data_IF_070558124684
#
_entry.id   IF_070558124684
#
_cell.length_a   1.000
_cell.length_b   1.000
_cell.length_c   1.000
_cell.angle_alpha   90.00
_cell.angle_beta   90.00
_cell.angle_gamma   90.00
#
_symmetry.space_group_name_H-M   'P 1'
#
loop_
_entity.id
_entity.type
_entity.pdbx_description
1 polymer ?
#
# COMPACT_ATOMS: atom_id res chain seq x y z
N UNK A 1 -2.65 -29.24 -51.65
CA UNK A 1 -1.48 -28.78 -51.07
C UNK A 1 -1.98 -27.05 -51.02
N UNK A 2 -1.53 -26.73 -50.26
CA UNK A 2 -1.80 -24.91 -49.87
C UNK A 2 -0.17 -24.80 -49.55
N UNK A 3 0.34 -23.83 -50.15
CA UNK A 3 1.83 -23.33 -50.08
C UNK A 3 1.85 -22.55 -48.76
N UNK A 4 2.65 -22.82 -47.70
CA UNK A 4 3.31 -21.73 -46.77
C UNK A 4 4.53 -20.70 -47.37
N UNK A 5 4.30 -19.27 -47.20
CA UNK A 5 5.02 -18.32 -47.29
C UNK A 5 5.77 -18.02 -45.70
N UNK A 6 6.92 -18.48 -45.40
CA UNK A 6 7.65 -18.24 -44.18
C UNK A 6 8.19 -16.69 -44.97
N UNK A 7 7.94 -16.11 -44.46
CA UNK A 7 8.87 -14.60 -44.60
C UNK A 7 10.28 -14.36 -43.48
N UNK A 8 11.34 -14.60 -43.96
CA UNK A 8 12.42 -14.26 -42.93
C UNK A 8 12.50 -13.07 -42.98
N UNK A 9 12.53 -12.89 -41.39
CA UNK A 9 13.29 -11.19 -41.26
C UNK A 9 14.52 -11.33 -40.70
N UNK A 10 15.20 -10.80 -41.29
CA UNK A 10 16.75 -10.15 -41.39
C UNK A 10 16.94 -9.36 -40.15
N UNK A 11 17.57 -9.51 -38.86
CA UNK A 11 18.33 -9.52 -37.88
C UNK A 11 18.98 -8.26 -38.39
N UNK A 12 19.74 -7.13 -38.28
CA UNK A 12 20.47 -6.22 -38.10
C UNK A 12 21.30 -6.28 -37.56
N UNK A 13 22.57 -6.68 -36.90
CA UNK A 13 23.97 -6.53 -36.10
C UNK A 13 23.82 -5.65 -35.25
N UNK A 14 24.67 -5.31 -34.61
CA UNK A 14 24.76 -4.15 -33.45
C UNK A 14 25.88 -3.68 -33.24
N UNK A 15 26.91 -3.55 -34.44
CA UNK A 15 28.26 -3.25 -34.22
C UNK A 15 28.40 -1.95 -34.55
N UNK A 16 27.09 -1.02 -34.72
CA UNK A 16 27.48 0.21 -35.49
C UNK A 16 26.92 1.20 -34.10
N UNK A 17 28.29 1.75 -33.31
CA UNK A 17 28.25 2.06 -32.16
C UNK A 17 29.17 3.27 -32.71
N UNK A 18 29.03 4.54 -32.99
CA UNK A 18 29.93 5.94 -33.16
C UNK A 18 30.57 6.15 -32.39
N UNK A 19 32.56 5.88 -32.62
CA UNK A 19 33.32 6.32 -31.91
C UNK A 19 33.10 7.77 -31.13
N UNK A 20 33.06 8.20 -29.98
CA UNK A 20 33.24 9.74 -29.24
C UNK A 20 34.72 9.97 -29.07
N UNK A 21 35.22 11.39 -30.24
CA UNK A 21 36.83 11.81 -29.63
C UNK A 21 36.59 12.19 -28.64
N UNK A 22 38.04 11.78 -27.70
CA UNK A 22 38.76 12.09 -26.23
C UNK A 22 39.18 13.84 -26.65
N UNK A 23 38.82 14.92 -26.12
CA UNK A 23 39.54 16.19 -25.94
C UNK A 23 40.35 15.95 -24.70
N UNK A 24 41.86 15.81 -25.39
CA UNK A 24 42.92 16.15 -24.34
C UNK A 24 43.03 17.97 -24.21
N UNK A 25 43.10 18.29 -22.95
CA UNK A 25 43.42 19.44 -22.61
C UNK A 25 44.25 19.86 -21.14
N UNK A 26 45.69 19.67 -20.92
CA UNK A 26 45.92 20.11 -19.80
C UNK A 26 47.83 20.79 -19.98
N UNK A 27 48.01 21.98 -19.52
CA UNK A 27 47.93 22.67 -18.26
C UNK A 27 48.61 24.31 -18.62
N UNK A 28 47.63 24.79 -17.52
CA UNK A 28 48.64 26.28 -16.79
C UNK A 28 48.16 26.86 -15.79
N UNK A 29 49.23 26.64 -14.53
CA UNK A 29 49.64 27.43 -13.51
C UNK A 29 49.61 28.59 -13.76
N UNK A 30 49.33 29.78 -13.28
CA UNK A 30 49.52 30.34 -12.47
C UNK A 30 50.09 30.53 -10.44
N UNK A 31 50.70 31.31 -10.33
CA UNK A 31 51.44 31.70 -9.46
C UNK A 31 50.63 32.61 -8.40
N UNK A 32 50.31 31.71 -7.36
CA UNK A 32 50.46 33.52 -6.35
C UNK A 32 49.07 33.96 -5.87
N UNK A 33 48.52 33.77 -4.77
CA UNK A 33 48.39 34.80 -3.52
C UNK A 33 47.65 33.95 -3.02
N UNK A 34 48.23 33.94 -1.47
CA UNK A 34 47.53 33.61 -0.03
C UNK A 34 46.31 34.23 0.39
N UNK A 35 45.06 33.55 -0.10
CA UNK A 35 43.73 34.45 0.73
C UNK A 35 43.93 34.89 2.38
N UNK A 36 43.15 35.43 2.56
CA UNK A 36 42.88 35.94 4.06
C UNK A 36 42.53 34.74 4.81
N UNK A 37 42.89 34.03 6.16
CA UNK A 37 42.01 33.28 7.05
C UNK A 37 40.26 33.21 6.64
N UNK A 38 39.90 32.01 6.25
CA UNK A 38 38.67 32.20 6.30
C UNK A 38 38.20 31.69 7.79
N UNK A 39 37.23 32.40 8.33
CA UNK A 39 36.46 32.24 9.66
C UNK A 39 36.23 30.65 9.63
N UNK A 40 36.56 29.85 10.53
CA UNK A 40 36.31 28.75 10.79
C UNK A 40 34.91 28.39 10.76
N UNK A 41 34.60 27.44 9.38
CA UNK A 41 32.93 27.18 8.81
C UNK A 41 32.32 26.44 10.55
N UNK A 42 31.84 27.18 11.16
CA UNK A 42 30.92 26.61 11.62
C UNK A 42 30.23 25.81 11.57
N UNK A 43 30.43 24.65 12.03
CA UNK A 43 29.76 23.23 12.05
C UNK A 43 28.69 23.32 11.45
N UNK A 44 28.67 22.60 10.20
CA UNK A 44 27.03 22.28 8.92
C UNK A 44 26.65 21.38 9.78
N UNK A 45 25.82 21.53 10.31
CA UNK A 45 25.19 19.83 10.58
C UNK A 45 25.20 18.99 9.85
N UNK A 46 26.34 17.73 10.14
CA UNK A 46 26.47 16.99 9.41
C UNK A 46 24.85 16.41 8.97
N UNK A 47 24.12 16.43 7.52
CA UNK A 47 22.52 15.66 7.39
C UNK A 47 23.62 14.72 7.74
N UNK A 48 22.79 13.41 8.71
CA UNK A 48 22.96 12.34 8.77
C UNK A 48 22.54 11.89 7.70
N UNK A 49 23.45 10.06 7.52
CA UNK A 49 22.86 9.20 6.50
C UNK A 49 21.41 8.83 6.62
N UNK A 50 21.54 8.60 7.71
CA UNK A 50 19.72 8.01 8.04
C UNK A 50 18.57 8.79 7.58
N UNK A 51 18.44 10.11 7.23
CA UNK A 51 17.43 10.84 6.49
C UNK A 51 17.56 10.73 5.23
N UNK A 52 18.26 10.11 4.46
CA UNK A 52 18.22 10.23 2.91
C UNK A 52 17.44 9.15 2.24
N UNK A 53 18.28 7.55 3.43
CA UNK A 53 17.71 6.65 3.15
C UNK A 53 16.25 6.24 3.70
N UNK A 54 15.97 6.97 4.96
CA UNK A 54 14.20 6.74 4.45
C UNK A 54 12.94 7.80 3.87
N UNK A 55 14.01 8.99 2.90
CA UNK A 55 13.42 9.29 1.73
C UNK A 55 13.20 8.01 0.70
N UNK A 56 13.89 7.18 0.56
CA UNK A 56 14.29 6.33 -0.47
C UNK A 56 13.46 5.48 -0.26
N UNK A 57 12.92 5.07 0.79
CA UNK A 57 12.49 3.70 0.79
C UNK A 57 10.86 4.19 1.09
N UNK A 58 10.93 5.51 1.28
CA UNK A 58 9.41 5.69 1.51
C UNK A 58 8.49 5.89 0.18
N UNK A 59 9.06 6.46 -0.81
CA UNK A 59 9.05 6.41 -2.33
C UNK A 59 8.87 5.44 -2.79
N UNK A 60 9.12 4.35 -2.96
CA UNK A 60 9.56 3.09 -3.17
C UNK A 60 8.26 2.27 -3.35
N UNK A 61 7.32 1.93 -1.71
CA UNK A 61 6.08 1.49 -1.36
C UNK A 61 4.89 2.18 -2.30
N UNK A 62 5.00 3.22 -2.24
CA UNK A 62 4.17 4.39 -2.85
C UNK A 62 3.85 4.27 -4.42
N UNK A 63 4.99 3.84 -4.88
CA UNK A 63 5.24 3.25 -6.48
C UNK A 63 4.28 2.12 -6.48
N UNK A 64 5.04 0.77 -5.65
CA UNK A 64 4.60 0.29 -6.05
C UNK A 64 3.18 -0.31 -5.46
N UNK A 65 2.49 0.38 -4.79
CA UNK A 65 0.99 0.59 -4.69
C UNK A 65 0.03 0.78 -5.66
N UNK A 66 0.76 2.08 -6.27
CA UNK A 66 0.08 2.84 -7.62
C UNK A 66 -0.05 1.70 -8.49
N UNK A 67 1.22 0.55 -8.76
CA UNK A 67 1.23 -0.15 -9.83
C UNK A 67 -0.08 -1.43 -9.40
N UNK A 68 -0.45 -1.54 -8.24
CA UNK A 68 -0.79 -2.77 -7.88
C UNK A 68 -2.60 -1.95 -8.05
N UNK A 69 -2.94 -0.79 -7.69
CA UNK A 69 -3.75 0.09 -7.54
C UNK A 69 -4.80 0.25 -9.24
N UNK A 70 -3.34 0.61 -9.64
CA UNK A 70 -3.78 0.63 -11.38
C UNK A 70 -3.72 -0.48 -12.43
N UNK A 71 -3.81 -1.81 -11.19
CA UNK A 71 -4.56 -3.13 -11.93
C UNK A 71 -5.50 -3.20 -11.85
N UNK A 72 -6.33 -2.58 -10.57
CA UNK A 72 -7.80 -2.67 -10.27
C UNK A 72 -8.36 -1.72 -11.46
N UNK A 73 -7.79 -0.89 -11.83
CA UNK A 73 -8.43 0.14 -12.82
C UNK A 73 -8.65 -0.56 -14.17
N UNK A 74 -7.39 -1.33 -14.85
CA UNK A 74 -7.51 -1.79 -15.90
C UNK A 74 -9.01 -2.75 -15.89
N UNK A 75 -8.58 -3.95 -14.56
CA UNK A 75 -9.58 -4.68 -14.59
C UNK A 75 -10.93 -4.56 -15.16
N UNK A 76 -11.43 -3.16 -14.61
CA UNK A 76 -12.91 -2.22 -14.61
C UNK A 76 -12.95 -1.66 -15.97
N UNK A 77 -12.11 -1.06 -16.69
CA UNK A 77 -11.56 -0.26 -17.50
C UNK A 77 -12.92 -0.31 -18.28
N UNK A 78 -13.41 0.85 -18.87
CA UNK A 78 -14.55 0.64 -19.72
C UNK A 78 -15.94 0.12 -19.52
N UNK A 79 -15.93 -0.47 -18.53
CA UNK A 79 -17.38 -1.41 -17.72
C UNK A 79 -18.08 -0.43 -16.70
N UNK A 80 -17.23 0.34 -16.14
CA UNK A 80 -17.65 1.29 -14.72
C UNK A 80 -17.19 2.43 -14.78
N UNK A 81 -17.71 3.27 -14.00
CA UNK A 81 -17.61 4.92 -14.30
C UNK A 81 -15.84 5.20 -13.76
N UNK A 82 -15.33 5.77 -14.29
CA UNK A 82 -13.66 5.91 -13.70
C UNK A 82 -13.84 6.73 -12.54
N UNK A 83 -14.68 7.52 -12.33
CA UNK A 83 -15.08 8.07 -10.46
C UNK A 83 -15.40 7.18 -9.35
N UNK A 84 -16.10 6.14 -10.25
CA UNK A 84 -16.12 4.99 -8.87
C UNK A 84 -15.37 4.38 -8.30
N UNK A 85 -13.88 4.15 -9.27
CA UNK A 85 -12.89 2.88 -9.23
C UNK A 85 -11.79 4.24 -8.55
N UNK A 86 -11.67 5.50 -8.90
CA UNK A 86 -10.93 6.38 -8.37
C UNK A 86 -11.28 6.45 -7.11
N UNK A 87 -12.69 6.32 -6.49
CA UNK A 87 -13.19 6.55 -4.79
C UNK A 87 -12.18 5.73 -4.18
N UNK A 88 -12.87 4.28 -4.92
CA UNK A 88 -12.05 2.95 -4.46
C UNK A 88 -10.76 3.10 -4.15
N UNK A 89 -9.82 3.17 -5.23
CA UNK A 89 -8.30 3.76 -5.27
C UNK A 89 -7.66 4.24 -4.47
N UNK A 90 -8.66 5.27 -4.06
CA UNK A 90 -8.16 6.70 -2.98
C UNK A 90 -8.21 6.10 -1.79
N UNK A 91 -9.20 5.45 -1.62
CA UNK A 91 -9.84 4.62 0.13
C UNK A 91 -8.85 3.76 0.04
N UNK A 92 -8.22 2.53 -0.61
CA UNK A 92 -7.43 1.93 -0.52
C UNK A 92 -5.74 2.17 -0.46
N UNK A 93 -6.02 3.08 -0.97
CA UNK A 93 -4.37 4.17 -0.87
C UNK A 93 -4.02 4.98 0.20
N UNK A 94 -5.53 5.18 1.22
CA UNK A 94 -5.79 5.94 2.06
C UNK A 94 -5.07 4.92 3.68
N UNK A 95 -6.04 3.66 3.22
CA UNK A 95 -6.13 2.63 3.98
C UNK A 95 -4.43 1.85 4.42
N UNK A 96 -3.23 2.05 3.20
CA UNK A 96 -2.45 1.53 3.26
C UNK A 96 -1.20 2.35 3.96
N UNK A 97 -1.66 3.65 3.96
CA UNK A 97 -0.78 4.59 4.55
C UNK A 97 -0.84 4.73 5.69
N UNK A 98 -2.25 5.01 6.37
CA UNK A 98 -2.78 4.53 7.63
C UNK A 98 -2.37 3.79 8.56
N UNK A 99 -2.73 2.37 7.38
CA UNK A 99 -2.16 1.39 8.25
C UNK A 99 -0.24 1.02 8.35
N UNK A 100 0.82 1.85 7.15
CA UNK A 100 2.16 2.37 7.42
C UNK A 100 2.33 3.06 8.85
N UNK A 101 1.43 3.99 9.13
CA UNK A 101 1.86 4.84 9.89
C UNK A 101 1.22 4.13 11.34
N UNK A 102 0.35 3.36 11.44
CA UNK A 102 -0.19 2.74 12.89
C UNK A 102 1.08 1.44 12.87
N UNK A 103 1.69 0.81 11.99
CA UNK A 103 2.27 -0.68 12.80
C UNK A 103 3.60 -0.11 12.08
N UNK A 104 4.07 0.39 11.25
CA UNK A 104 5.42 0.75 10.58
C UNK A 104 6.30 2.10 12.09
N UNK A 105 5.47 2.98 12.24
CA UNK A 105 5.76 4.07 12.90
C UNK A 105 5.42 4.30 14.44
N UNK A 106 4.61 4.23 14.46
CA UNK A 106 3.61 4.89 16.12
C UNK A 106 3.49 3.93 16.78
N UNK A 107 3.34 2.40 16.86
CA UNK A 107 3.20 1.18 17.39
C UNK A 107 4.55 1.14 18.11
N UNK A 108 5.47 0.71 16.98
CA UNK A 108 7.55 0.90 16.89
C UNK A 108 7.66 1.82 18.04
N UNK A 109 7.10 3.14 17.73
CA UNK A 109 7.53 4.67 18.25
C UNK A 109 6.97 4.49 20.11
N UNK A 110 5.90 3.76 20.30
CA UNK A 110 4.93 2.98 21.33
C UNK A 110 6.40 2.31 22.42
N UNK A 111 6.63 1.18 21.82
CA UNK A 111 7.73 0.13 22.02
C UNK A 111 8.30 0.73 22.81
N UNK A 112 9.54 1.43 22.09
CA UNK A 112 10.65 2.26 22.17
C UNK A 112 10.23 3.62 23.98
N UNK A 113 9.44 4.02 23.95
CA UNK A 113 8.68 4.95 24.83
C UNK A 113 8.81 4.33 26.60
N UNK A 114 7.86 2.64 26.05
CA UNK A 114 7.67 2.10 27.08
C UNK A 114 8.73 1.25 27.89
N UNK A 115 10.10 1.48 27.18
CA UNK A 115 11.29 1.25 28.07
C UNK A 115 12.32 2.52 28.80
N UNK A 116 11.22 2.80 30.31
CA UNK A 116 12.15 3.43 31.08
C UNK A 116 12.82 3.76 31.26
N UNK A 117 14.06 5.30 31.28
CA UNK A 117 14.53 5.44 32.09
C UNK A 117 14.45 5.05 33.61
N UNK A 118 15.82 5.26 34.29
CA UNK A 118 15.94 4.76 35.43
C UNK A 118 14.72 5.51 36.65
N UNK A 119 14.33 6.68 36.04
CA UNK A 119 13.71 7.30 37.03
C UNK A 119 12.12 7.38 36.20
N UNK A 120 11.08 6.94 36.42
CA UNK A 120 9.81 6.93 35.94
C UNK A 120 9.16 7.91 36.48
N UNK A 121 9.65 8.85 37.13
CA UNK A 121 8.72 10.07 37.82
C UNK A 121 8.74 11.08 36.51
N UNK A 122 9.66 11.11 35.61
CA UNK A 122 9.80 11.91 35.08
C UNK A 122 8.21 12.74 33.99
N UNK A 123 7.76 13.79 34.12
CA UNK A 123 6.59 14.37 33.39
C UNK A 123 7.02 14.32 32.03
N UNK A 124 7.96 14.06 31.33
CA UNK A 124 7.77 14.65 30.40
C UNK A 124 7.91 12.95 29.72
N UNK A 125 8.02 11.92 30.01
CA UNK A 125 7.49 10.36 29.78
C UNK A 125 6.18 10.22 29.77
N UNK A 126 5.72 10.68 30.96
CA UNK A 126 3.69 10.62 30.73
C UNK A 126 3.09 11.21 29.88
N UNK A 127 3.92 12.52 29.24
CA UNK A 127 3.44 13.61 28.14
C UNK A 127 3.26 13.14 27.15
N UNK A 128 4.84 12.25 26.79
CA UNK A 128 5.33 11.54 25.47
C UNK A 128 4.21 10.72 25.19
N UNK A 129 3.95 9.91 26.30
CA UNK A 129 2.90 8.44 25.98
C UNK A 129 1.59 8.54 26.18
N UNK A 130 1.02 9.92 26.68
CA UNK A 130 0.17 10.14 26.07
C UNK A 130 -0.42 11.04 24.55
N UNK A 131 0.50 11.50 24.18
CA UNK A 131 0.48 12.08 23.20
C UNK A 131 0.91 10.94 22.33
N UNK A 132 1.58 9.99 22.25
CA UNK A 132 1.42 8.85 21.21
C UNK A 132 -0.03 8.00 21.59
N UNK A 133 -0.21 8.09 22.55
CA UNK A 133 -2.01 7.08 22.41
C UNK A 133 -3.29 8.07 22.13
N UNK A 134 -3.07 9.21 21.98
CA UNK A 134 -3.65 9.96 21.28
C UNK A 134 -3.47 10.39 19.98
N UNK A 135 -2.59 10.10 19.43
CA UNK A 135 -2.04 9.86 17.77
C UNK A 135 -2.53 8.50 17.13
N UNK A 136 -2.36 7.74 18.08
CA UNK A 136 -2.57 6.22 17.73
C UNK A 136 -4.38 6.37 17.46
N UNK A 137 -5.09 6.78 18.85
CA UNK A 137 -6.46 6.92 19.15
C UNK A 137 -7.05 7.86 17.58
N UNK A 138 -6.42 8.87 17.52
CA UNK A 138 -7.07 9.92 16.14
C UNK A 138 -6.79 9.17 14.84
N UNK A 139 -5.20 8.26 14.25
CA UNK A 139 -5.46 7.77 13.32
C UNK A 139 -6.27 6.23 13.28
N UNK A 140 -7.06 6.08 14.81
CA UNK A 140 -7.99 4.71 14.24
C UNK A 140 -9.78 5.35 14.04
N UNK A 141 -9.89 6.91 14.48
CA UNK A 141 -10.82 7.12 14.61
C UNK A 141 -11.13 8.05 12.79
N UNK A 142 -9.94 8.59 12.26
CA UNK A 142 -9.46 8.70 10.59
C UNK A 142 -9.74 6.96 9.78
N UNK A 143 -9.68 5.69 10.58
CA UNK A 143 -9.88 4.65 9.24
C UNK A 143 -11.54 4.48 9.54
N UNK A 144 -12.12 5.05 10.62
CA UNK A 144 -13.32 4.35 10.36
C UNK A 144 -13.92 4.66 9.41
N UNK A 145 -14.35 6.24 8.70
CA UNK A 145 -14.87 6.67 7.33
C UNK A 145 -14.29 6.78 6.28
N UNK A 146 -12.74 5.63 6.14
CA UNK A 146 -12.40 5.53 4.87
C UNK A 146 -12.59 3.95 5.14
N UNK A 147 -12.82 3.06 5.68
CA UNK A 147 -13.46 1.33 6.01
C UNK A 147 -14.80 1.93 5.26
N UNK A 148 -15.25 2.43 5.89
CA UNK A 148 -17.09 2.76 5.38
C UNK A 148 -17.11 3.54 3.94
N UNK A 149 -16.31 4.47 3.71
CA UNK A 149 -15.86 4.54 1.99
C UNK A 149 -15.35 3.10 1.36
N UNK A 150 -14.83 2.72 1.83
CA UNK A 150 -13.87 1.91 0.68
C UNK A 150 -15.34 0.42 0.30
N UNK A 151 -16.06 0.26 1.90
CA UNK A 151 -17.64 -0.63 1.62
C UNK A 151 -18.31 0.09 0.77
N UNK A 152 -18.31 0.78 0.72
CA UNK A 152 -19.82 1.74 -0.05
C UNK A 152 -18.95 1.61 -1.84
N UNK A 153 -17.70 2.08 -1.87
CA UNK A 153 -17.20 2.32 -2.89
C UNK A 153 -17.39 0.90 -4.10
N UNK A 154 -17.02 0.03 -2.84
CA UNK A 154 -16.69 -1.79 -3.48
C UNK A 154 -18.55 -2.34 -4.06
N UNK A 155 -19.48 -1.44 -3.34
CA UNK A 155 -20.81 -1.77 -3.38
C UNK A 155 -21.26 -1.00 -4.58
N UNK A 156 -20.83 0.07 -4.52
CA UNK A 156 -20.91 0.65 -6.20
C UNK A 156 -20.48 0.01 -7.54
N UNK A 157 -19.09 -0.33 -7.28
CA UNK A 157 -18.46 -1.42 -8.15
C UNK A 157 -19.03 -2.46 -8.57
N UNK A 158 -19.25 -3.19 -7.81
CA UNK A 158 -20.37 -4.38 -7.43
C UNK A 158 -21.71 -4.10 -8.20
N UNK A 159 -22.27 -3.49 -8.00
CA UNK A 159 -23.58 -2.98 -8.38
C UNK A 159 -23.67 -2.19 -10.03
N UNK A 160 -22.66 -1.58 -10.49
CA UNK A 160 -22.18 -1.42 -11.38
C UNK A 160 -21.76 -2.58 -12.70
N UNK A 161 -20.99 -3.06 -11.89
CA UNK A 161 -21.06 -4.79 -12.68
C UNK A 161 -22.01 -5.59 -13.06
N UNK A 162 -23.08 -5.93 -12.08
CA UNK A 162 -24.18 -6.35 -12.18
C UNK A 162 -25.09 -5.75 -13.11
N UNK A 163 -25.35 -4.48 -13.23
CA UNK A 163 -25.92 -3.51 -14.52
C UNK A 163 -25.13 -3.94 -15.95
N UNK A 164 -23.88 -3.99 -15.79
CA UNK A 164 -23.05 -4.47 -16.99
C UNK A 164 -23.63 -5.65 -17.31
N UNK A 165 -23.41 -7.03 -16.27
CA UNK A 165 -24.00 -8.30 -16.63
C UNK A 165 -25.05 -8.33 -17.33
N UNK A 166 -26.43 -7.47 -17.17
CA UNK A 166 -27.42 -7.46 -17.57
C UNK A 166 -27.89 -6.65 -19.31
N UNK A 167 -26.99 -5.35 -19.18
CA UNK A 167 -26.46 -4.88 -20.12
C UNK A 167 -25.98 -6.02 -21.83
N UNK A 168 -25.15 -6.38 -21.16
CA UNK A 168 -24.47 -7.22 -22.13
C UNK A 168 -24.51 -8.62 -22.34
N UNK A 169 -25.54 -9.45 -20.91
CA UNK A 169 -25.69 -10.09 -21.67
C UNK A 169 -27.41 -10.42 -22.91
N UNK A 170 -28.10 -8.75 -22.64
CA UNK A 170 -28.75 -8.95 -23.62
C UNK A 170 -28.45 -8.20 -24.86
N UNK A 171 -27.18 -7.51 -24.77
CA UNK A 171 -26.94 -7.32 -26.22
C UNK A 171 -26.01 -8.44 -27.32
N UNK A 172 -25.59 -9.26 -26.67
CA UNK A 172 -25.16 -10.36 -26.55
C UNK A 172 -25.99 -11.40 -27.22
N UNK A 173 -26.98 -11.61 -26.65
CA UNK A 173 -28.89 -12.45 -27.07
C UNK A 173 -29.13 -11.88 -28.02
N UNK A 174 -29.06 -10.48 -28.20
CA UNK A 174 -29.54 -9.97 -29.19
C UNK A 174 -28.51 -10.02 -30.53
N UNK A 175 -27.04 -9.87 -30.94
CA UNK A 175 -26.50 -10.29 -31.73
C UNK A 175 -26.16 -11.60 -31.85
N UNK A 176 -26.37 -12.71 -31.01
CA UNK A 176 -26.23 -13.76 -31.62
C UNK A 176 -27.55 -14.28 -32.41
N UNK A 177 -28.27 -13.52 -32.07
CA UNK A 177 -29.90 -13.87 -33.44
C UNK A 177 -29.82 -14.18 -34.64
N UNK A 178 -28.68 -13.17 -35.41
CA UNK A 178 -29.03 -13.29 -36.65
C UNK A 178 -27.04 -13.85 -37.35
N UNK A 179 -25.84 -13.94 -36.21
CA UNK A 179 -24.57 -14.05 -36.67
C UNK A 179 -23.38 -14.78 -36.17
N UNK A 180 -24.37 -16.44 -35.42
CA UNK A 180 -23.69 -17.21 -34.73
C UNK A 180 -22.69 -17.78 -35.16
N UNK A 181 -21.54 -17.20 -35.52
CA UNK A 181 -20.28 -17.81 -36.72
C UNK A 181 -18.76 -17.49 -36.39
N UNK A 182 -18.77 -15.71 -36.42
CA UNK A 182 -17.89 -15.04 -36.90
C UNK A 182 -17.27 -14.42 -35.72
N UNK A 183 -18.23 -13.71 -34.98
CA UNK A 183 -18.57 -12.62 -33.86
C UNK A 183 -17.49 -13.48 -32.47
N UNK A 184 -18.08 -14.64 -32.38
CA UNK A 184 -17.48 -15.58 -31.06
C UNK A 184 -15.79 -15.42 -31.02
N UNK A 185 -15.31 -15.94 -32.30
CA UNK A 185 -13.81 -15.94 -32.73
C UNK A 185 -13.33 -14.67 -32.75
N UNK A 186 -13.52 -13.17 -32.94
CA UNK A 186 -12.99 -12.37 -33.32
C UNK A 186 -13.23 -11.77 -31.49
N UNK A 187 -13.88 -11.80 -30.73
CA UNK A 187 -13.97 -11.64 -29.43
C UNK A 187 -12.92 -12.31 -28.58
N UNK A 188 -12.61 -13.74 -28.80
CA UNK A 188 -11.78 -14.55 -28.21
C UNK A 188 -10.19 -14.00 -28.96
N UNK A 189 -10.08 -13.76 -30.20
CA UNK A 189 -8.83 -13.31 -30.87
C UNK A 189 -8.46 -11.44 -30.25
N UNK A 190 -9.63 -11.05 -30.05
CA UNK A 190 -9.12 -9.79 -29.49
C UNK A 190 -8.83 -9.48 -27.64
N UNK A 191 -9.31 -10.51 -27.03
CA UNK A 191 -8.62 -10.76 -25.80
C UNK A 191 -7.81 -11.51 -25.53
N UNK A 192 -7.33 -12.37 -26.78
CA UNK A 192 -5.93 -13.13 -26.41
C UNK A 192 -5.00 -12.09 -27.34
N UNK A 193 -5.30 -11.13 -28.25
CA UNK A 193 -4.27 -10.42 -28.44
C UNK A 193 -4.19 -9.27 -27.41
N UNK A 194 -5.14 -8.33 -26.70
CA UNK A 194 -4.28 -7.68 -25.87
C UNK A 194 -3.89 -8.31 -24.09
N UNK A 195 -4.69 -9.78 -24.20
CA UNK A 195 -3.50 -10.34 -23.06
C UNK A 195 -1.86 -10.47 -23.69
N UNK A 196 -1.78 -11.00 -24.79
CA UNK A 196 -0.45 -10.95 -25.46
C UNK A 196 0.12 -9.66 -25.23
N UNK A 197 -0.57 -8.75 -25.34
CA UNK A 197 -0.14 -6.84 -25.61
C UNK A 197 0.17 -6.19 -24.08
N UNK A 198 0.19 -7.23 -23.42
CA UNK A 198 0.63 -6.83 -22.28
C UNK A 198 2.07 -6.92 -21.90
N UNK A 199 2.84 -5.74 -21.65
CA UNK A 199 4.35 -5.83 -22.12
C UNK A 199 4.89 -6.51 -21.22
N UNK A 200 6.10 -7.66 -21.19
CA UNK A 200 6.49 -8.32 -20.25
C UNK A 200 7.10 -7.56 -19.36
N UNK A 201 7.22 -6.08 -19.55
CA UNK A 201 8.00 -5.51 -18.59
C UNK A 201 7.07 -4.72 -17.59
N UNK A 202 5.70 -4.64 -17.58
CA UNK A 202 4.37 -4.82 -16.90
C UNK A 202 4.40 -5.88 -15.92
N UNK A 203 4.24 -6.52 -16.46
CA UNK A 203 4.56 -8.04 -15.13
C UNK A 203 5.51 -8.10 -14.56
N UNK A 204 7.00 -8.01 -14.91
CA UNK A 204 8.26 -7.54 -13.71
C UNK A 204 7.61 -6.45 -12.84
N UNK A 205 7.38 -5.37 -13.56
CA UNK A 205 7.39 -4.19 -12.97
C UNK A 205 6.13 -4.47 -11.72
N UNK A 206 5.00 -5.48 -11.84
CA UNK A 206 3.96 -5.73 -10.90
C UNK A 206 4.50 -6.82 -9.77
N UNK A 207 5.26 -7.54 -10.48
CA UNK A 207 5.98 -8.78 -9.31
C UNK A 207 6.63 -7.94 -8.39
N UNK A 208 7.50 -6.72 -8.47
CA UNK A 208 8.84 -5.87 -8.10
C UNK A 208 7.66 -5.41 -7.22
N UNK A 209 6.37 -4.41 -7.38
CA UNK A 209 5.92 -3.56 -6.98
C UNK A 209 4.76 -4.41 -5.77
N UNK A 210 4.37 -5.69 -6.20
CA UNK A 210 4.05 -6.55 -4.90
C UNK A 210 5.20 -7.35 -4.14
N UNK A 211 6.01 -7.44 -4.63
CA UNK A 211 7.43 -7.84 -3.63
C UNK A 211 7.39 -6.84 -2.31
N UNK A 212 7.81 -5.69 -2.72
CA UNK A 212 7.85 -4.32 -2.24
C UNK A 212 6.85 -4.31 -1.06
N UNK A 213 5.71 -4.44 -1.69
CA UNK A 213 4.50 -3.93 -0.48
C UNK A 213 4.43 -5.55 0.00
N UNK A 214 4.93 -6.38 0.16
CA UNK A 214 4.50 -7.64 0.64
C UNK A 214 5.89 -7.91 1.86
N UNK A 215 6.92 -7.51 1.73
CA UNK A 215 8.13 -7.12 2.30
C UNK A 215 7.71 -6.30 3.80
N UNK A 216 7.09 -4.62 3.13
CA UNK A 216 6.84 -4.14 3.86
C UNK A 216 6.01 -4.83 4.95
N UNK A 217 5.17 -5.23 4.23
CA UNK A 217 4.00 -5.97 5.43
C UNK A 217 4.34 -7.18 6.48
N UNK A 218 5.35 -7.81 5.95
CA UNK A 218 6.14 -8.80 6.74
C UNK A 218 6.85 -8.15 7.79
N UNK A 219 7.42 -6.85 7.07
CA UNK A 219 8.23 -6.58 8.53
C UNK A 219 7.64 -6.13 9.45
N UNK A 220 6.63 -4.99 9.36
CA UNK A 220 5.26 -4.75 10.25
C UNK A 220 4.74 -6.57 11.03
N UNK A 221 4.53 -7.62 10.65
CA UNK A 221 4.16 -8.13 11.22
C UNK A 221 5.68 -8.71 12.74
N UNK A 222 6.70 -8.94 11.57
CA UNK A 222 8.27 -9.51 12.35
C UNK A 222 8.01 -8.05 13.69
N UNK A 223 7.69 -6.69 13.45
CA UNK A 223 7.72 -5.73 14.52
C UNK A 223 6.69 -6.13 15.85
N UNK A 224 5.48 -6.88 15.08
CA UNK A 224 4.51 -6.72 15.84
C UNK A 224 4.47 -8.16 17.10
N UNK A 225 5.09 -9.13 16.51
CA UNK A 225 6.06 -10.45 17.37
C UNK A 225 6.28 -10.27 18.10
N UNK A 226 7.14 -8.96 18.40
CA UNK A 226 7.77 -8.36 19.66
C UNK A 226 7.31 -7.67 20.78
N UNK A 227 5.82 -7.39 20.77
CA UNK A 227 5.32 -6.00 21.41
C UNK A 227 3.87 -6.32 22.08
N UNK A 228 3.72 -7.02 23.20
CA UNK A 228 2.53 -7.45 24.05
C UNK A 228 2.33 -6.02 24.88
N UNK A 229 1.48 -5.29 24.39
CA UNK A 229 0.50 -4.18 25.47
C UNK A 229 0.35 -4.28 27.06
N UNK A 230 0.18 -5.69 26.93
CA UNK A 230 0.36 -6.59 28.42
C UNK A 230 1.30 -6.60 29.06
N UNK A 231 2.75 -7.20 28.55
CA UNK A 231 3.93 -6.71 28.92
C UNK A 231 4.32 -5.50 29.09
N UNK A 232 4.01 -4.41 28.05
CA UNK A 232 4.57 -2.84 28.30
C UNK A 232 3.64 -2.02 29.01
N UNK A 233 2.68 -2.36 29.48
CA UNK A 233 1.78 -1.64 30.72
C UNK A 233 1.58 -2.75 31.41
N UNK A 234 2.94 -3.30 32.31
CA UNK A 234 2.61 -4.74 33.34
C UNK A 234 2.53 -3.60 34.53
N UNK A 235 2.94 -3.12 35.05
CA UNK A 235 2.72 -1.61 36.11
C UNK A 235 0.92 -1.48 35.78
N UNK A 236 0.07 -1.54 35.40
CA UNK A 236 -1.55 -1.44 35.14
C UNK A 236 -2.19 -2.63 35.27
N UNK A 237 -2.33 -3.23 36.08
CA UNK A 237 -3.05 -4.46 36.70
C UNK A 237 -4.59 -4.59 36.34
N UNK A 238 -5.39 -3.06 36.37
CA UNK A 238 -6.51 -2.39 36.50
C UNK A 238 -6.88 -2.65 35.58
N UNK A 239 -5.97 -2.64 34.28
CA UNK A 239 -6.04 -2.88 32.64
C UNK A 239 -6.12 -3.89 31.99
N UNK A 240 -5.61 -5.04 32.98
CA UNK A 240 -4.81 -6.33 32.19
C UNK A 240 -6.22 -6.60 31.06
N UNK A 241 -7.64 -7.06 31.68
CA UNK A 241 -8.39 -7.30 30.33
C UNK A 241 -8.31 -6.37 29.18
N UNK A 242 -8.49 -5.13 29.44
CA UNK A 242 -8.21 -3.82 28.20
C UNK A 242 -7.10 -4.31 27.77
N UNK A 243 -5.41 -4.66 28.13
CA UNK A 243 -4.54 -4.83 27.28
C UNK A 243 -4.80 -6.28 26.46
N UNK A 244 -4.79 -7.04 27.36
CA UNK A 244 -5.31 -7.90 26.68
C UNK A 244 -6.02 -8.39 24.98
N UNK A 245 -7.27 -7.47 25.78
CA UNK A 245 -8.10 -7.06 24.38
C UNK A 245 -7.33 -6.30 23.56
N UNK A 246 -6.56 -5.51 23.64
CA UNK A 246 -5.87 -4.88 22.36
C UNK A 246 -4.77 -5.83 22.24
N UNK A 247 -3.98 -6.77 22.99
CA UNK A 247 -2.71 -7.63 22.46
C UNK A 247 -3.32 -8.62 21.31
N UNK A 248 -4.93 -8.92 21.41
CA UNK A 248 -5.63 -9.65 20.53
C UNK A 248 -5.92 -9.06 19.43
N UNK A 249 -6.27 -7.97 19.21
CA UNK A 249 -7.16 -7.15 18.36
C UNK A 249 -5.91 -6.62 17.03
N UNK A 250 -4.65 -6.40 17.56
CA UNK A 250 -3.69 -5.39 16.61
C UNK A 250 -3.16 -6.95 15.84
N UNK A 251 -2.92 -8.04 16.17
CA UNK A 251 -2.64 -9.10 14.79
C UNK A 251 -3.79 -9.40 14.05
N UNK A 252 -5.02 -9.27 14.24
CA UNK A 252 -6.13 -9.58 13.58
C UNK A 252 -6.27 -8.05 13.08
N UNK A 253 -6.03 -7.61 13.26
CA UNK A 253 -6.09 -6.05 11.99
C UNK A 253 -5.01 -6.24 11.33
N UNK A 254 -3.91 -6.59 11.67
CA UNK A 254 -2.84 -6.46 10.69
C UNK A 254 -3.00 -7.84 9.79
N UNK A 255 -3.56 -8.60 10.30
CA UNK A 255 -3.92 -9.72 9.27
C UNK A 255 -5.16 -9.41 8.32
N UNK A 256 -6.06 -8.70 8.35
CA UNK A 256 -6.51 -8.01 7.17
C UNK A 256 -6.59 -7.38 6.19
N UNK A 257 -5.17 -6.17 7.12
CA UNK A 257 -4.23 -5.67 6.36
C UNK A 257 -3.92 -6.55 5.29
N UNK A 258 -2.91 -7.03 5.49
CA UNK A 258 -2.07 -8.40 5.26
C UNK A 258 -2.86 -8.63 4.02
N UNK A 259 -4.21 -9.52 4.37
CA UNK A 259 -4.91 -10.11 3.09
C UNK A 259 -5.77 -9.28 2.20
N UNK A 260 -5.90 -7.88 2.50
CA UNK A 260 -6.22 -7.24 1.41
C UNK A 260 -5.13 -6.69 0.42
N UNK A 261 -3.99 -6.22 1.12
CA UNK A 261 -2.43 -5.87 0.31
C UNK A 261 -1.87 -6.94 -0.30
N UNK A 262 -1.76 -8.25 0.24
CA UNK A 262 -0.98 -9.72 -0.14
C UNK A 262 -1.71 -10.25 -0.98
N UNK A 263 -3.36 -10.66 -1.05
CA UNK A 263 -3.87 -11.26 -1.32
C UNK A 263 -4.86 -10.82 -2.26
N UNK A 264 -6.00 -10.56 -1.73
CA UNK A 264 -6.96 -10.32 -2.56
C UNK A 264 -6.40 -9.15 -3.79
N UNK A 265 -5.77 -7.95 -3.30
CA UNK A 265 -5.62 -7.31 -4.03
C UNK A 265 -4.62 -7.28 -5.66
N UNK A 266 -3.62 -8.46 -5.19
CA UNK A 266 -2.93 -9.18 -6.10
C UNK A 266 -3.92 -10.08 -7.18
N UNK A 267 -4.85 -10.90 -6.65
CA UNK A 267 -5.85 -11.52 -7.83
C UNK A 267 -6.66 -10.55 -8.78
N UNK A 268 -6.76 -9.34 -8.59
CA UNK A 268 -7.15 -9.05 -9.67
C UNK A 268 -6.48 -8.63 -11.17
N UNK A 269 -4.91 -8.84 -10.52
CA UNK A 269 -4.42 -9.09 -12.27
C UNK A 269 -4.58 -9.69 -12.72
N UNK A 270 -4.85 -11.69 -12.20
CA UNK A 270 -5.31 -12.61 -13.05
C UNK A 270 -6.64 -12.67 -13.46
N UNK A 271 -7.32 -11.83 -12.88
CA UNK A 271 -8.62 -11.62 -13.78
C UNK A 271 -8.90 -11.29 -15.28
N UNK A 272 -9.49 -12.18 -16.21
CA UNK A 272 -9.42 -11.68 -17.24
C UNK A 272 -10.47 -10.66 -17.45
N UNK A 273 -10.49 -9.90 -18.99
CA UNK A 273 -11.43 -8.56 -19.04
C UNK A 273 -12.44 -9.45 -19.37
N UNK A 274 -13.72 -8.54 -18.82
CA UNK A 274 -14.51 -9.20 -18.83
C UNK A 274 -15.47 -10.66 -17.96
N UNK A 275 -14.30 -11.01 -17.38
CA UNK A 275 -14.72 -12.09 -16.17
C UNK A 275 -14.99 -11.38 -14.96
N UNK A 276 -16.63 -10.90 -15.03
CA UNK A 276 -17.13 -10.48 -13.42
C UNK A 276 -17.23 -10.87 -12.82
N UNK A 277 -17.50 -12.54 -12.70
CA UNK A 277 -17.76 -13.61 -11.62
C UNK A 277 -16.78 -13.55 -10.90
N UNK A 278 -15.35 -13.72 -11.15
CA UNK A 278 -14.30 -13.76 -10.92
C UNK A 278 -13.54 -12.09 -10.17
N UNK A 279 -13.71 -10.79 -10.46
CA UNK A 279 -13.75 -10.08 -10.57
C UNK A 279 -15.27 -9.49 -9.13
N UNK A 280 -16.24 -10.33 -9.21
CA UNK A 280 -17.05 -10.02 -8.37
C UNK A 280 -16.98 -10.62 -6.85
N UNK A 281 -16.03 -11.67 -6.85
CA UNK A 281 -15.45 -12.51 -5.83
C UNK A 281 -14.47 -11.85 -5.17
N UNK A 282 -13.53 -11.51 -5.96
CA UNK A 282 -12.45 -10.37 -5.32
C UNK A 282 -13.09 -8.99 -4.76
N UNK A 283 -14.09 -8.70 -4.87
CA UNK A 283 -14.84 -7.41 -4.66
C UNK A 283 -15.70 -7.96 -3.40
N UNK A 284 -16.27 -8.68 -3.33
CA UNK A 284 -17.04 -9.61 -1.75
C UNK A 284 -15.70 -9.74 -1.35
N UNK A 285 -15.31 -10.44 -1.01
CA UNK A 285 -13.82 -11.07 -0.40
C UNK A 285 -13.31 -9.17 0.30
N UNK A 286 -12.70 -8.25 -0.62
CA UNK A 286 -12.67 -6.80 -0.26
C UNK A 286 -13.31 -6.62 0.75
N UNK A 287 -14.97 -6.20 0.36
CA UNK A 287 -15.65 -5.82 0.99
C UNK A 287 -15.85 -6.50 2.77
N UNK A 288 -15.44 -7.82 2.53
CA UNK A 288 -15.52 -8.49 4.02
C UNK A 288 -14.79 -8.23 4.55
N UNK A 289 -13.08 -8.68 4.34
CA UNK A 289 -12.20 -7.85 5.18
C UNK A 289 -12.12 -6.51 5.36
N UNK A 290 -12.53 -5.85 4.96
CA UNK A 290 -12.58 -4.38 5.26
C UNK A 290 -14.17 -4.24 6.11
N UNK A 291 -15.20 -5.04 6.11
CA UNK A 291 -15.89 -4.99 7.66
C UNK A 291 -15.54 -5.54 8.50
N UNK A 292 -14.60 -7.25 8.82
CA UNK A 292 -13.96 -7.19 9.88
C UNK A 292 -12.84 -6.19 10.66
N UNK A 293 -11.92 -5.37 9.62
CA UNK A 293 -11.66 -4.74 9.92
C UNK A 293 -11.95 -3.60 10.27
N UNK A 294 -13.02 -3.14 9.88
CA UNK A 294 -13.92 -2.26 10.71
C UNK A 294 -13.77 -2.22 12.31
N UNK A 295 -14.77 -3.59 12.39
CA UNK A 295 -14.69 -4.08 13.32
C UNK A 295 -14.03 -3.82 14.67
N UNK A 296 -12.85 -4.49 13.84
CA UNK A 296 -11.13 -4.51 14.99
C UNK A 296 -10.58 -3.03 15.27
N UNK A 297 -11.15 -2.29 14.49
CA UNK A 297 -10.63 -0.63 14.30
C UNK A 297 -11.65 -0.10 15.54
N UNK A 298 -12.88 -0.46 15.57
CA UNK A 298 -13.30 0.11 16.80
C UNK A 298 -13.35 -0.25 18.06
N UNK A 299 -13.13 -1.84 17.96
CA UNK A 299 -12.85 -2.80 19.42
C UNK A 299 -10.98 -1.66 19.89
N UNK A 300 -10.30 -1.76 19.06
CA UNK A 300 -9.64 -0.95 19.48
C UNK A 300 -9.13 -0.05 19.97
N UNK A 301 -9.71 0.66 18.87
CA UNK A 301 -10.16 2.18 19.55
C UNK A 301 -10.45 2.30 21.14
N UNK A 302 -11.94 1.48 21.04
CA UNK A 302 -12.20 1.44 22.57
C UNK A 302 -11.42 1.17 23.58
N UNK A 303 -10.92 0.18 23.50
CA UNK A 303 -9.49 -0.08 24.22
C UNK A 303 -8.28 0.62 24.65
N UNK A 304 -8.14 1.54 23.67
CA UNK A 304 -7.54 2.85 23.64
C UNK A 304 -7.76 3.68 24.61
N UNK A 305 -8.84 4.52 24.51
CA UNK A 305 -10.02 5.26 25.12
C UNK A 305 -9.60 4.68 26.83
N UNK A 306 -10.10 3.57 27.11
CA UNK A 306 -9.62 3.27 28.23
C UNK A 306 -8.57 3.41 28.98
N UNK A 307 -7.70 2.73 28.49
CA UNK A 307 -6.18 3.28 28.56
C UNK A 307 -5.29 4.50 28.35
N UNK A 308 -6.17 4.88 27.75
CA UNK A 308 -5.72 6.93 27.62
C UNK A 308 -6.41 7.80 28.91
N UNK A 309 -7.58 7.31 29.65
CA UNK A 309 -8.38 8.11 30.28
C UNK A 309 -7.70 7.65 31.70
N UNK A 310 -7.09 6.27 32.12
CA UNK A 310 -6.49 6.35 32.73
C UNK A 310 -5.22 7.23 33.05
N UNK A 311 -3.96 7.62 31.56
CA UNK A 311 -2.76 8.33 31.67
C UNK A 311 -3.50 9.81 31.97
N UNK A 312 -4.57 9.96 31.88
CA UNK A 312 -4.96 11.56 32.23
C UNK A 312 -5.49 12.14 33.40
N UNK A 313 -6.11 10.28 34.05
CA UNK A 313 -6.41 10.83 35.48
C UNK A 313 -5.28 10.78 36.49
N UNK A 314 -4.16 10.38 35.91
CA UNK A 314 -2.72 10.44 37.01
C UNK A 314 -2.36 11.61 36.99
N UNK A 315 -2.61 12.21 35.41
CA UNK A 315 -2.08 13.77 35.16
C UNK A 315 -2.57 14.63 36.56
N UNK A 316 -3.78 14.34 37.02
CA UNK A 316 -4.25 15.55 37.46
C UNK A 316 -3.56 15.10 39.32
N UNK A 317 -3.26 14.17 39.59
CA UNK A 317 -3.09 14.04 40.83
C UNK A 317 -1.00 14.52 41.18
N UNK A 318 -0.65 14.93 40.09
CA UNK A 318 0.38 15.62 40.49
C UNK A 318 0.44 16.80 39.69
#
# INVERSE_FOLDING_TARGET
MKSQHTRKIALKRADDVPVRPLVSRTPAKPLVSRPPARPRPSQVPLITPTRIQSIIHETSYRYGLEIVLGRLQRCFASRIAATDIEVLEFSLRQLFEQAYLLFGQLLPELTLCTNPPLDQTDPAYFYRMNTLLQDIESLLERLLPLLQLQLISAGTVLEALDRSCSLYGAAQIKKQLPQQGEDEERTVVLAAIEAALIPDSTYYQWMQALHVITGKLQNWQQQQESVSFSALFADLPLLDPTLSSIDSTLPLMLECIQTIFSTILPEFHAVSRGDDETATIHLLNLMQYSDLLLNHVDSLRQALQVVSSHYRQTDTLY
#
